data_IF_605013672114
#
_entry.id   IF_605013672114
#
_cell.length_a   1.000
_cell.length_b   1.000
_cell.length_c   1.000
_cell.angle_alpha   90.00
_cell.angle_beta   90.00
_cell.angle_gamma   90.00
#
_symmetry.space_group_name_H-M   'P 1'
#
loop_
_entity.id
_entity.type
_entity.pdbx_description
1 polymer ?
#
# COMPACT_ATOMS: atom_id res chain seq x y z
N UNK A 1 26.96 -6.01 -23.15
CA UNK A 1 27.78 -7.10 -22.98
C UNK A 1 27.41 -7.61 -21.45
N UNK A 2 27.06 -9.22 -21.53
CA UNK A 2 26.94 -10.17 -20.41
C UNK A 2 28.76 -9.89 -19.51
N UNK A 3 28.20 -8.79 -18.24
CA UNK A 3 29.62 -9.21 -17.40
C UNK A 3 29.73 -10.61 -16.84
N UNK A 4 30.55 -11.30 -16.90
CA UNK A 4 30.72 -12.82 -15.64
C UNK A 4 30.22 -12.67 -14.87
N UNK A 5 29.66 -13.60 -14.20
CA UNK A 5 28.84 -13.54 -13.05
C UNK A 5 29.40 -14.47 -11.64
N UNK A 6 30.93 -14.72 -12.38
CA UNK A 6 31.76 -15.37 -11.70
C UNK A 6 32.72 -14.53 -10.12
N UNK A 7 32.74 -13.31 -10.75
CA UNK A 7 33.70 -12.66 -10.04
C UNK A 7 32.77 -11.31 -9.37
N UNK A 8 32.79 -11.35 -7.83
CA UNK A 8 32.20 -10.15 -7.45
C UNK A 8 32.87 -8.88 -7.54
N UNK A 9 32.51 -7.61 -7.66
CA UNK A 9 33.02 -6.29 -7.80
C UNK A 9 33.99 -5.72 -6.20
N UNK A 10 33.20 -6.63 -5.29
CA UNK A 10 33.76 -5.98 -4.19
C UNK A 10 34.90 -7.18 -3.58
N UNK A 11 35.84 -6.79 -3.31
CA UNK A 11 37.38 -7.35 -2.67
C UNK A 11 36.53 -7.88 -1.16
N UNK A 12 35.63 -7.58 -0.63
CA UNK A 12 35.45 -8.14 0.84
C UNK A 12 34.34 -7.75 1.05
N UNK A 13 33.51 -8.47 1.87
CA UNK A 13 31.98 -7.79 2.90
C UNK A 13 32.46 -6.39 2.93
N UNK A 14 33.62 -5.92 3.58
CA UNK A 14 34.12 -4.65 4.62
C UNK A 14 33.73 -3.21 3.55
N UNK A 15 34.21 -3.73 2.15
CA UNK A 15 34.27 -2.97 1.33
C UNK A 15 32.99 -2.94 0.52
N UNK A 16 31.85 -3.28 0.48
CA UNK A 16 30.64 -3.72 0.27
C UNK A 16 29.70 -2.65 0.76
N UNK A 17 30.46 -2.63 2.54
CA UNK A 17 29.56 -1.88 3.74
C UNK A 17 30.27 -0.64 3.28
N UNK A 18 31.35 -0.31 3.08
CA UNK A 18 31.55 0.68 2.80
C UNK A 18 30.58 1.63 1.89
N UNK A 19 30.62 1.15 0.37
CA UNK A 19 30.05 1.80 -0.27
C UNK A 19 28.28 1.40 -0.37
N UNK A 20 27.72 0.30 0.60
CA UNK A 20 26.18 0.86 0.94
C UNK A 20 26.47 2.55 1.87
N UNK A 21 27.58 2.57 2.70
CA UNK A 21 27.60 3.07 4.04
C UNK A 21 27.40 5.31 3.43
N UNK A 22 28.34 5.13 1.92
CA UNK A 22 28.43 6.24 1.10
C UNK A 22 27.10 6.36 0.62
N UNK A 23 26.28 5.45 -0.08
CA UNK A 23 25.30 5.46 -0.98
C UNK A 23 23.88 5.77 -0.02
N UNK A 24 23.87 5.08 1.66
CA UNK A 24 22.70 5.91 2.31
C UNK A 24 23.27 7.17 2.63
N UNK A 25 24.49 7.81 2.76
CA UNK A 25 24.86 9.41 3.30
C UNK A 25 23.94 9.57 2.25
N UNK A 26 23.95 10.17 1.11
CA UNK A 26 23.73 10.56 0.43
C UNK A 26 22.47 10.25 -0.03
N UNK A 27 21.82 9.61 0.32
CA UNK A 27 20.48 9.18 0.01
C UNK A 27 19.63 9.80 1.72
N UNK A 28 20.28 9.86 2.83
CA UNK A 28 20.28 10.72 3.85
C UNK A 28 20.04 12.16 3.43
N UNK A 29 20.92 12.47 3.01
CA UNK A 29 21.41 13.95 2.29
C UNK A 29 20.40 14.69 1.64
N UNK A 30 19.40 13.67 0.39
CA UNK A 30 18.44 13.75 -0.32
C UNK A 30 16.93 13.47 0.20
N UNK A 31 17.31 13.07 1.60
CA UNK A 31 16.20 13.42 2.23
C UNK A 31 15.33 12.04 2.20
N UNK A 32 15.87 11.42 1.62
CA UNK A 32 15.01 9.64 1.36
C UNK A 32 14.63 9.33 2.73
N UNK A 33 13.59 8.53 2.20
CA UNK A 33 12.56 8.13 3.67
C UNK A 33 13.57 6.97 4.41
N UNK A 34 13.71 6.80 5.52
CA UNK A 34 14.71 5.71 5.79
C UNK A 34 14.02 4.17 5.54
N UNK A 35 12.45 3.74 5.20
CA UNK A 35 11.90 2.62 4.68
C UNK A 35 11.70 2.62 3.31
N UNK A 36 12.34 3.72 2.50
CA UNK A 36 13.37 3.68 0.90
C UNK A 36 14.09 3.51 0.66
N UNK A 37 15.33 3.25 1.51
CA UNK A 37 16.63 2.64 1.49
C UNK A 37 17.23 1.81 1.27
N UNK A 38 16.33 0.66 1.89
CA UNK A 38 17.04 -0.32 1.34
C UNK A 38 16.52 -0.65 0.02
N UNK A 39 15.48 -0.69 -0.59
CA UNK A 39 15.20 -0.29 -2.01
C UNK A 39 16.11 0.48 -2.66
N UNK A 40 16.18 1.34 -2.58
CA UNK A 40 16.52 2.67 -3.36
C UNK A 40 18.45 2.37 -3.44
N UNK A 41 18.96 2.03 -2.13
CA UNK A 41 20.61 1.70 -1.84
C UNK A 41 20.50 0.20 -2.82
N UNK A 42 19.83 -0.64 -2.63
CA UNK A 42 19.81 -2.42 -3.51
C UNK A 42 20.06 -1.83 -5.03
N UNK A 43 19.27 -0.65 -5.80
CA UNK A 43 19.04 -0.18 -6.81
C UNK A 43 19.97 0.77 -7.53
N UNK A 44 20.52 1.35 -6.56
CA UNK A 44 21.82 2.42 -6.59
C UNK A 44 23.17 1.64 -6.55
N UNK A 45 23.14 0.37 -5.53
CA UNK A 45 24.40 -0.10 -5.68
C UNK A 45 24.86 -0.93 -7.37
N UNK A 46 23.27 -1.37 -7.81
CA UNK A 46 23.60 -2.80 -8.97
C UNK A 46 23.49 -1.44 -10.06
N UNK A 47 23.15 -0.16 -10.01
CA UNK A 47 23.38 0.30 -11.47
C UNK A 47 24.89 0.97 -11.48
N UNK A 48 25.31 1.34 -10.37
CA UNK A 48 27.11 1.90 -10.33
C UNK A 48 28.16 0.85 -10.81
N UNK A 49 27.42 -0.73 -9.99
CA UNK A 49 28.59 -1.55 -10.62
C UNK A 49 27.80 -2.42 -11.76
N UNK A 50 26.67 -1.70 -12.47
CA UNK A 50 26.80 -3.15 -13.75
C UNK A 50 25.93 -4.22 -12.71
N UNK A 51 25.16 -4.16 -12.22
CA UNK A 51 25.19 -5.58 -11.44
C UNK A 51 23.89 -6.30 -12.04
N UNK A 52 23.04 -7.32 -12.05
CA UNK A 52 22.09 -7.84 -12.47
C UNK A 52 21.96 -8.60 -11.59
N UNK A 53 21.22 -8.14 -10.34
CA UNK A 53 21.06 -8.94 -8.83
C UNK A 53 19.50 -9.38 -8.88
N UNK A 54 19.51 -10.51 -8.64
CA UNK A 54 17.90 -10.97 -8.29
C UNK A 54 17.31 -10.91 -7.21
N UNK A 55 16.20 -10.73 -6.98
CA UNK A 55 15.21 -10.79 -5.82
C UNK A 55 14.07 -11.50 -5.95
N UNK A 56 13.88 -12.09 -4.77
CA UNK A 56 14.61 -12.46 -3.51
C UNK A 56 16.09 -12.89 -3.99
N UNK A 57 16.54 -12.96 -3.21
CA UNK A 57 17.79 -13.93 -2.81
C UNK A 57 17.67 -15.14 -3.47
N UNK A 58 18.53 -15.81 -4.19
CA UNK A 58 18.76 -17.07 -4.28
C UNK A 58 19.73 -17.55 -2.86
N UNK A 59 20.30 -16.78 -2.55
CA UNK A 59 20.81 -17.70 -1.03
C UNK A 59 20.66 -16.51 -0.06
N UNK A 60 19.52 -17.04 1.08
CA UNK A 60 19.32 -16.49 2.19
C UNK A 60 20.06 -16.44 3.22
N UNK A 61 20.94 -16.94 3.45
CA UNK A 61 22.27 -17.24 4.15
C UNK A 61 23.60 -17.15 3.77
N UNK A 62 23.82 -16.32 3.06
CA UNK A 62 25.27 -16.43 2.82
C UNK A 62 26.08 -16.09 4.16
N UNK A 63 27.50 -16.71 3.60
CA UNK A 63 28.83 -17.12 4.55
C UNK A 63 29.18 -15.48 4.51
N UNK A 64 29.71 -14.70 5.44
CA UNK A 64 30.59 -13.26 5.39
C UNK A 64 31.40 -13.51 4.40
N UNK A 65 32.21 -14.21 3.99
CA UNK A 65 33.13 -14.14 2.36
C UNK A 65 32.19 -14.48 1.28
N UNK A 66 31.09 -15.16 1.11
CA UNK A 66 30.38 -15.45 0.34
C UNK A 66 29.74 -14.51 -0.32
N UNK A 67 30.57 -13.79 -1.54
CA UNK A 67 30.35 -12.30 -2.00
C UNK A 67 29.76 -12.84 -3.49
N UNK A 68 29.30 -14.38 -3.72
CA UNK A 68 28.79 -14.35 -5.48
C UNK A 68 27.54 -13.83 -5.05
N UNK A 69 27.15 -13.24 -6.77
CA UNK A 69 26.08 -12.61 -7.42
C UNK A 69 24.78 -12.92 -6.33
N UNK A 70 24.52 -14.32 -6.30
CA UNK A 70 23.11 -14.53 -5.53
C UNK A 70 23.68 -13.88 -3.82
N UNK A 71 24.54 -13.92 -3.13
CA UNK A 71 24.79 -14.05 -1.78
C UNK A 71 24.84 -12.39 -1.70
N UNK A 72 25.32 -11.46 -2.69
CA UNK A 72 24.91 -10.04 -2.60
C UNK A 72 23.50 -9.31 -1.92
N UNK A 73 22.49 -9.85 -2.49
CA UNK A 73 21.53 -9.39 -2.30
C UNK A 73 21.44 -9.27 -1.19
N UNK A 74 21.35 -10.74 -0.79
CA UNK A 74 20.95 -11.18 0.36
C UNK A 74 22.09 -10.42 1.71
N UNK A 75 23.34 -9.95 1.82
CA UNK A 75 24.24 -9.38 2.56
C UNK A 75 23.93 -7.44 2.38
N UNK A 76 23.22 -6.88 0.99
CA UNK A 76 22.27 -5.52 1.31
C UNK A 76 20.91 -5.74 2.56
N UNK A 77 20.71 -6.49 1.72
CA UNK A 77 19.19 -6.89 2.87
C UNK A 77 19.67 -6.31 4.00
N UNK A 78 20.83 -7.77 4.76
CA UNK A 78 21.05 -7.78 6.06
C UNK A 78 22.11 -6.66 6.85
N UNK A 79 22.69 -5.70 5.40
CA UNK A 79 23.17 -4.60 5.75
C UNK A 79 21.92 -3.83 6.34
N UNK A 80 20.98 -3.09 5.68
CA UNK A 80 19.78 -2.18 5.54
C UNK A 80 19.22 -2.92 7.06
N UNK A 81 18.92 -3.75 7.55
CA UNK A 81 18.16 -4.63 8.37
C UNK A 81 19.02 -4.20 9.75
N UNK A 82 20.24 -4.61 9.77
CA UNK A 82 20.81 -3.84 10.52
C UNK A 82 20.92 -2.93 10.88
N UNK A 83 20.86 -1.72 10.31
CA UNK A 83 21.37 -0.22 10.36
C UNK A 83 20.11 0.44 10.85
N UNK A 84 19.15 -0.25 10.37
CA UNK A 84 17.69 0.62 10.64
C UNK A 84 16.59 0.02 11.14
N UNK A 85 16.90 -1.79 11.31
CA UNK A 85 16.20 -2.32 11.89
C UNK A 85 14.48 -2.36 11.41
N UNK A 86 13.37 -2.55 12.47
CA UNK A 86 12.00 -2.48 12.10
C UNK A 86 11.41 -1.19 11.59
N UNK A 87 12.52 -0.03 11.79
CA UNK A 87 12.29 1.42 11.08
C UNK A 87 12.54 1.38 9.23
N UNK A 88 13.44 0.36 8.55
CA UNK A 88 12.94 0.28 7.24
C UNK A 88 11.93 -0.61 7.04
N UNK A 89 11.21 -1.16 7.27
CA UNK A 89 10.04 -2.19 7.48
C UNK A 89 8.54 -0.61 7.36
N UNK A 90 8.48 0.01 7.65
CA UNK A 90 7.76 0.75 7.88
C UNK A 90 7.63 1.87 6.47
N UNK A 91 6.98 1.22 5.58
CA UNK A 91 6.41 2.39 4.65
C UNK A 91 5.69 3.48 5.21
N UNK A 92 6.09 4.27 4.49
CA UNK A 92 4.95 5.79 4.69
C UNK A 92 4.15 5.93 3.29
N UNK A 93 3.61 4.87 3.12
CA UNK A 93 2.58 4.73 1.76
C UNK A 93 1.64 4.27 3.11
N UNK A 94 0.30 4.94 2.38
CA UNK A 94 -1.22 4.88 2.86
C UNK A 94 -1.02 2.72 2.66
N UNK A 95 -0.81 2.46 4.17
CA UNK A 95 -0.45 0.83 4.16
C UNK A 95 -1.11 0.10 5.05
N UNK A 96 -2.56 0.62 5.62
CA UNK A 96 -3.44 -0.28 6.64
C UNK A 96 -4.86 0.36 5.62
N UNK A 97 -5.60 -0.30 5.55
CA UNK A 97 -6.94 -0.47 5.15
C UNK A 97 -7.71 -1.26 6.69
N UNK A 98 -9.17 -1.34 6.21
CA UNK A 98 -9.74 -1.78 7.22
C UNK A 98 -11.03 -3.08 6.48
N UNK A 99 -10.91 -4.13 7.09
CA UNK A 99 -11.69 -4.88 6.39
C UNK A 99 -12.82 -5.60 7.95
N UNK A 100 -14.28 -5.39 7.52
CA UNK A 100 -15.66 -5.41 8.00
C UNK A 100 -15.67 -7.14 8.55
N UNK A 101 -15.47 -8.24 9.01
CA UNK A 101 -15.86 -9.26 9.16
C UNK A 101 -17.00 -9.69 10.40
N UNK A 102 -18.05 -9.25 9.58
CA UNK A 102 -19.35 -9.83 10.67
C UNK A 102 -19.34 -8.68 11.85
N UNK A 103 -19.20 -7.49 11.93
CA UNK A 103 -18.82 -6.48 12.69
C UNK A 103 -17.33 -6.36 13.30
N UNK A 104 -16.62 -7.82 13.15
CA UNK A 104 -15.29 -7.25 13.44
C UNK A 104 -14.29 -6.88 12.57
N UNK A 105 -13.62 -6.10 13.24
CA UNK A 105 -12.93 -5.05 12.34
C UNK A 105 -11.50 -5.77 12.19
N UNK A 106 -10.58 -5.63 11.36
CA UNK A 106 -9.73 -6.43 10.73
C UNK A 106 -8.49 -5.17 9.59
N UNK A 107 -7.56 -4.75 10.86
CA UNK A 107 -6.55 -3.95 9.84
C UNK A 107 -5.74 -5.16 8.84
N UNK A 108 -5.77 -4.28 7.71
CA UNK A 108 -5.53 -4.95 6.33
C UNK A 108 -4.27 -4.32 6.22
N UNK A 109 -3.38 -5.31 5.48
CA UNK A 109 -1.86 -4.58 5.18
C UNK A 109 -2.21 -4.10 3.62
N UNK A 110 -1.87 -3.50 2.78
CA UNK A 110 -2.13 -3.23 1.47
C UNK A 110 -0.77 -3.35 1.00
N UNK A 111 -0.96 -4.29 0.48
CA UNK A 111 0.60 -4.75 -0.33
C UNK A 111 0.93 -3.82 -1.83
N UNK A 112 2.37 -3.50 -1.94
CA UNK A 112 2.99 -2.11 -2.91
C UNK A 112 2.77 -3.55 -3.80
N UNK A 113 1.72 -3.19 -4.86
CA UNK A 113 1.67 -4.34 -6.27
C UNK A 113 2.29 -3.52 -7.21
N UNK A 114 3.50 -4.11 -7.86
CA UNK A 114 4.08 -4.05 -8.81
C UNK A 114 3.57 -4.99 -10.34
N UNK A 115 2.83 -4.83 -11.38
CA UNK A 115 2.57 -5.27 -12.38
C UNK A 115 1.04 -6.02 -11.54
N UNK A 116 0.94 -7.23 -11.63
CA UNK A 116 -0.02 -8.19 -11.26
C UNK A 116 0.04 -9.00 -9.92
N UNK A 117 -1.16 -9.21 -9.23
CA UNK A 117 -1.24 -10.47 -8.28
C UNK A 117 -2.23 -11.11 -8.00
N UNK A 118 -2.14 -12.35 -8.09
CA UNK A 118 -3.46 -13.16 -7.62
C UNK A 118 -3.82 -13.20 -6.08
N UNK A 119 -4.79 -12.97 -5.92
CA UNK A 119 -4.98 -13.82 -4.12
C UNK A 119 -6.33 -14.98 -4.36
N UNK A 120 -6.25 -15.54 -3.20
CA UNK A 120 -7.25 -16.21 -2.50
C UNK A 120 -7.52 -16.09 -1.37
N UNK A 121 -9.04 -16.22 -1.20
CA UNK A 121 -9.45 -16.74 0.26
C UNK A 121 -9.54 -17.83 0.79
N UNK A 122 -8.63 -18.36 1.77
CA UNK A 122 -9.01 -19.88 1.63
C UNK A 122 -7.71 -19.88 3.05
N UNK A 123 -9.16 -20.44 4.26
CA UNK A 123 -8.66 -20.96 5.43
C UNK A 123 -7.94 -21.84 5.78
N UNK A 124 -7.46 -22.88 4.59
CA UNK A 124 -6.86 -24.27 5.19
C UNK A 124 -5.82 -23.93 4.49
N UNK A 125 -5.25 -22.60 3.60
CA UNK A 125 -4.27 -22.31 2.84
C UNK A 125 -3.40 -21.31 3.89
N UNK A 126 -3.85 -20.59 5.11
CA UNK A 126 -2.92 -19.46 5.55
C UNK A 126 -1.93 -19.61 6.50
N UNK A 127 -1.20 -20.71 6.70
CA UNK A 127 0.10 -20.96 6.98
C UNK A 127 1.01 -21.19 5.51
N UNK A 128 0.10 -21.59 4.43
CA UNK A 128 1.12 -21.53 3.13
C UNK A 128 2.25 -20.71 3.24
N UNK A 129 3.23 -20.85 2.66
CA UNK A 129 4.54 -19.67 2.42
C UNK A 129 4.17 -19.44 0.51
N UNK A 130 3.58 -18.35 0.37
CA UNK A 130 4.03 -18.55 -0.83
C UNK A 130 5.03 -17.77 -1.48
N UNK A 131 5.63 -17.94 -2.65
CA UNK A 131 6.72 -17.59 -3.47
C UNK A 131 6.43 -16.07 -4.25
N UNK A 132 7.21 -15.05 -3.38
CA UNK A 132 6.86 -13.75 -4.03
C UNK A 132 7.15 -13.53 -5.76
N UNK A 133 7.94 -13.99 -5.54
CA UNK A 133 8.31 -13.89 -7.05
C UNK A 133 8.57 -15.24 -8.12
N UNK A 134 7.81 -15.68 -9.36
CA UNK A 134 7.98 -16.92 -10.04
C UNK A 134 8.49 -16.24 -11.40
N UNK A 135 9.32 -16.86 -12.08
CA UNK A 135 9.75 -15.75 -13.71
C UNK A 135 8.60 -16.32 -14.38
N UNK A 136 7.82 -15.46 -15.20
CA UNK A 136 6.55 -15.84 -15.92
C UNK A 136 5.59 -15.93 -15.28
N UNK A 137 5.18 -15.54 -14.05
CA UNK A 137 4.39 -16.41 -13.30
C UNK A 137 3.41 -15.00 -12.96
N UNK A 138 2.06 -14.93 -12.41
CA UNK A 138 1.42 -13.74 -11.85
C UNK A 138 2.07 -14.39 -10.17
N UNK A 139 2.77 -13.85 -9.57
CA UNK A 139 2.23 -13.81 -8.27
C UNK A 139 0.70 -14.47 -7.28
N UNK A 140 1.07 -15.74 -6.44
CA UNK A 140 0.02 -15.69 -5.76
C UNK A 140 0.02 -15.22 -4.13
N UNK A 141 -0.93 -15.24 -3.38
CA UNK A 141 -0.86 -14.96 -2.26
C UNK A 141 -2.31 -15.31 -1.39
N UNK A 142 -2.72 -15.87 -0.25
CA UNK A 142 -3.73 -15.87 0.43
C UNK A 142 -3.98 -14.18 1.36
N UNK A 143 -5.40 -14.03 0.79
CA UNK A 143 -5.46 -12.45 1.42
C UNK A 143 -6.13 -12.21 2.48
N UNK A 144 -5.91 -13.58 3.39
CA UNK A 144 -6.20 -13.39 4.42
C UNK A 144 -5.01 -13.26 6.08
N UNK A 145 -3.66 -13.31 5.32
CA UNK A 145 -2.35 -13.31 6.06
C UNK A 145 -2.32 -12.13 5.99
N UNK A 146 -2.85 -10.98 4.96
CA UNK A 146 -2.79 -9.69 5.11
C UNK A 146 -3.44 -9.12 6.00
N UNK A 147 -4.32 -10.03 6.90
CA UNK A 147 -5.33 -9.20 8.04
C UNK A 147 -4.80 -9.30 8.97
N UNK A 148 -3.98 -8.47 9.93
CA UNK A 148 -3.36 -8.38 10.99
C UNK A 148 -3.95 -9.07 12.60
N UNK A 149 -3.28 -9.71 13.32
CA UNK A 149 -3.87 -10.90 14.23
C UNK A 149 -5.58 -11.92 14.04
N UNK A 150 -5.18 -11.90 12.87
CA UNK A 150 -6.16 -13.16 11.92
C UNK A 150 -5.29 -14.41 12.37
N UNK A 151 -6.39 -15.05 13.47
CA UNK A 151 -6.19 -16.23 13.56
C UNK A 151 -6.43 -17.89 13.01
N UNK A 152 -5.83 -18.52 12.71
CA UNK A 152 -6.68 -19.95 11.93
C UNK A 152 -7.91 -20.13 12.24
N UNK A 153 -8.32 -20.22 13.70
CA UNK A 153 -9.14 -20.54 13.79
C UNK A 153 -10.33 -19.51 13.94
N UNK A 154 -10.30 -18.69 13.75
CA UNK A 154 -10.87 -17.54 13.11
C UNK A 154 -11.29 -17.48 11.75
N UNK A 155 -10.32 -17.82 11.28
CA UNK A 155 -10.46 -17.47 9.31
C UNK A 155 -11.15 -19.25 9.02
N UNK A 156 -11.43 -20.13 9.72
CA UNK A 156 -12.21 -21.46 9.33
C UNK A 156 -13.15 -21.34 9.79
N UNK A 157 -13.57 -20.12 10.79
CA UNK A 157 -14.96 -19.71 11.07
C UNK A 157 -15.68 -18.98 10.13
N UNK A 158 -15.05 -18.24 9.68
CA UNK A 158 -15.30 -17.10 8.40
C UNK A 158 -16.73 -17.76 7.40
N UNK A 159 -17.66 -17.48 7.44
CA UNK A 159 -18.64 -18.04 6.44
C UNK A 159 -18.38 -17.80 5.42
N UNK A 160 -18.35 -18.88 4.67
CA UNK A 160 -18.08 -18.33 2.47
C UNK A 160 -18.90 -17.64 1.88
N UNK A 161 -20.12 -16.92 2.69
CA UNK A 161 -21.40 -16.73 2.07
C UNK A 161 -20.25 -14.65 2.26
N UNK A 162 -19.62 -14.70 3.16
CA UNK A 162 -18.69 -13.35 3.38
C UNK A 162 -17.83 -13.56 2.57
N UNK A 163 -17.28 -14.32 1.97
CA UNK A 163 -16.08 -14.41 1.40
C UNK A 163 -16.33 -12.88 -0.01
N UNK A 164 -17.18 -12.72 -0.56
CA UNK A 164 -17.42 -12.34 -1.91
C UNK A 164 -17.02 -10.49 -1.12
N UNK A 165 -17.88 -10.20 0.14
CA UNK A 165 -17.51 -9.05 1.08
C UNK A 165 -16.39 -8.60 0.87
N UNK A 166 -15.57 -9.74 1.65
CA UNK A 166 -14.18 -9.92 2.45
C UNK A 166 -13.21 -9.31 1.20
N UNK A 167 -13.51 -9.90 -0.34
CA UNK A 167 -12.61 -9.66 -1.60
C UNK A 167 -13.05 -8.67 -1.93
N UNK A 168 -14.19 -7.68 -1.68
CA UNK A 168 -14.78 -6.73 -2.65
C UNK A 168 -13.98 -5.14 -1.47
N UNK A 169 -13.77 -5.45 -0.42
CA UNK A 169 -13.74 -4.29 0.37
C UNK A 169 -11.85 -4.37 0.21
N UNK A 170 -11.08 -5.62 0.01
CA UNK A 170 -10.16 -5.84 -0.11
C UNK A 170 -9.44 -5.26 -1.38
N UNK A 171 -10.39 -5.18 -2.57
CA UNK A 171 -10.13 -4.92 -4.15
C UNK A 171 -10.10 -3.33 -3.64
N UNK A 172 -10.90 -3.21 -3.53
CA UNK A 172 -11.18 -1.23 -2.97
C UNK A 172 -10.30 -1.21 -2.42
N UNK A 173 -9.45 -1.58 -1.36
CA UNK A 173 -8.25 -0.47 -0.83
C UNK A 173 -6.92 -0.97 -1.46
N UNK A 174 -6.96 -1.65 -2.13
CA UNK A 174 -5.68 -1.91 -2.65
C UNK A 174 -5.69 -0.65 -4.22
N UNK A 175 -6.81 -1.26 -4.99
CA UNK A 175 -6.62 -0.14 -5.97
C UNK A 175 -6.89 1.08 -5.60
N UNK A 176 -7.71 1.78 -4.30
CA UNK A 176 -7.21 3.06 -3.99
C UNK A 176 -6.08 3.42 -3.54
N UNK A 177 -5.06 2.51 -2.73
CA UNK A 177 -4.12 2.71 -2.12
C UNK A 177 -2.85 2.69 -3.31
N UNK A 178 -2.67 1.88 -4.39
CA UNK A 178 -2.34 1.95 -5.78
C UNK A 178 -2.35 2.90 -6.86
N UNK A 179 -3.38 4.05 -6.27
CA UNK A 179 -3.84 4.80 -6.93
C UNK A 179 -2.79 6.16 -6.54
N UNK A 180 -3.67 6.43 -5.25
CA UNK A 180 -2.65 6.98 -4.32
C UNK A 180 -1.05 7.06 -4.21
N UNK A 181 -0.59 6.22 -4.19
CA UNK A 181 0.63 5.69 -4.31
C UNK A 181 1.64 5.95 -5.95
N UNK A 182 0.64 6.51 -6.43
CA UNK A 182 0.86 6.83 -8.06
C UNK A 182 1.20 8.34 -8.22
N UNK A 183 0.50 8.95 -7.05
CA UNK A 183 0.29 10.52 -6.87
C UNK A 183 1.16 10.94 -5.70
N UNK A 184 1.95 10.34 -4.62
CA UNK A 184 2.79 10.50 -3.34
C UNK A 184 3.25 11.42 -3.80
N UNK A 185 4.08 11.90 -4.66
CA UNK A 185 4.59 12.82 -5.36
C UNK A 185 4.31 14.27 -4.83
N UNK A 186 2.42 14.23 -5.30
CA UNK A 186 1.64 15.31 -4.74
C UNK A 186 1.96 15.69 -3.15
N UNK A 187 2.16 16.60 -2.66
CA UNK A 187 2.15 16.98 -1.48
C UNK A 187 0.54 16.73 -0.35
N UNK A 188 -0.19 17.49 -1.24
CA UNK A 188 -1.62 16.63 -0.73
C UNK A 188 -2.12 15.39 -0.77
N UNK A 189 -1.53 14.39 -1.57
CA UNK A 189 -2.04 13.61 -1.74
C UNK A 189 -1.15 12.57 -0.52
N UNK A 190 -0.03 13.15 -0.31
CA UNK A 190 0.59 12.35 0.91
C UNK A 190 0.21 12.75 1.90
N UNK A 191 -0.43 14.20 2.22
CA UNK A 191 -0.99 14.65 3.57
C UNK A 191 -2.60 13.14 3.79
N UNK A 192 -2.88 13.11 2.71
CA UNK A 192 -4.54 12.33 2.43
C UNK A 192 -3.98 11.24 2.74
N UNK A 193 -2.77 10.49 2.63
CA UNK A 193 -2.60 9.05 3.17
C UNK A 193 -2.51 9.03 4.43
N UNK A 194 -2.08 9.98 5.05
CA UNK A 194 -1.68 10.26 6.75
C UNK A 194 -2.84 10.44 7.34
N UNK A 195 -3.89 11.17 6.66
CA UNK A 195 -5.25 11.02 7.36
C UNK A 195 -5.90 9.62 7.19
N UNK A 196 -6.02 9.05 6.29
CA UNK A 196 -6.37 7.62 5.91
C UNK A 196 -6.00 6.64 6.87
N UNK A 197 -4.33 6.28 7.19
CA UNK A 197 -3.82 6.11 7.69
C UNK A 197 -4.21 5.98 10.33
N UNK A 198 -4.46 7.04 9.68
CA UNK A 198 -4.77 8.09 11.35
C UNK A 198 -6.20 7.69 11.56
N UNK A 199 -7.37 7.70 10.17
CA UNK A 199 -8.67 7.37 10.66
C UNK A 199 -8.92 5.76 10.91
N UNK A 200 -7.85 5.14 9.99
CA UNK A 200 -7.91 3.16 10.24
C UNK A 200 -7.35 3.24 11.42
N UNK A 201 -6.43 3.98 12.20
CA UNK A 201 -6.02 3.56 13.77
C UNK A 201 -7.13 4.41 14.64
N UNK A 202 -7.95 4.97 14.16
CA UNK A 202 -8.45 5.65 15.23
C UNK A 202 -10.29 4.50 14.94
N UNK A 203 -10.54 3.83 13.92
CA UNK A 203 -11.40 3.40 13.52
C UNK A 203 -11.43 1.96 14.49
N UNK A 204 -10.22 1.43 14.44
CA UNK A 204 -9.68 -0.12 14.56
C UNK A 204 -9.30 0.35 16.12
N UNK A 205 -9.45 1.25 16.63
CA UNK A 205 -9.33 1.24 18.18
C UNK A 205 -10.30 1.56 18.92
N UNK A 206 -11.78 2.04 18.11
CA UNK A 206 -12.95 2.23 18.38
C UNK A 206 -13.06 3.28 19.59
N UNK A 207 -12.32 4.20 19.87
CA UNK A 207 -11.76 5.03 20.81
C UNK A 207 -12.67 6.02 20.22
N UNK A 208 -12.52 6.63 19.23
CA UNK A 208 -13.01 8.27 18.62
C UNK A 208 -13.21 7.92 16.90
N UNK A 209 -14.57 7.02 17.20
CA UNK A 209 -15.27 7.27 15.68
C UNK A 209 -15.13 8.23 15.01
N UNK A 210 -15.82 10.00 15.61
CA UNK A 210 -15.85 10.99 15.37
C UNK A 210 -14.30 11.50 14.74
N UNK A 211 -13.13 11.03 15.67
CA UNK A 211 -11.93 11.19 14.42
C UNK A 211 -11.90 10.68 13.70
N UNK A 212 -12.14 9.20 13.59
CA UNK A 212 -12.05 8.56 12.31
C UNK A 212 -12.65 8.91 11.01
N UNK A 213 -13.61 9.19 11.34
CA UNK A 213 -15.11 10.00 10.24
C UNK A 213 -14.22 11.26 9.94
N UNK A 214 -13.70 11.74 10.61
CA UNK A 214 -12.94 13.59 10.29
C UNK A 214 -11.65 12.93 9.51
N UNK A 215 -10.91 12.38 9.61
CA UNK A 215 -9.69 11.82 9.15
C UNK A 215 -10.12 11.56 7.62
N UNK A 216 -11.02 10.69 7.64
CA UNK A 216 -11.61 10.43 6.12
C UNK A 216 -12.22 10.93 5.16
N UNK A 217 -12.75 12.48 6.09
CA UNK A 217 -13.37 13.61 5.30
C UNK A 217 -11.79 14.76 4.87
N UNK A 218 -11.24 14.87 5.99
CA UNK A 218 -9.67 15.39 5.63
C UNK A 218 -9.03 14.41 4.20
N UNK A 219 -8.95 13.03 4.25
CA UNK A 219 -8.32 12.59 3.14
C UNK A 219 -8.94 12.89 1.39
N UNK A 220 -10.91 12.92 1.92
CA UNK A 220 -11.64 13.03 0.15
C UNK A 220 -10.80 14.54 -0.11
N UNK A 221 -11.04 15.59 0.85
CA UNK A 221 -10.91 16.71 0.75
C UNK A 221 -9.37 16.99 -0.19
N UNK A 222 -8.33 16.70 0.47
CA UNK A 222 -7.38 16.90 -0.17
C UNK A 222 -7.12 16.36 -1.18
N UNK A 223 -7.42 14.85 -1.68
CA UNK A 223 -7.97 14.08 -2.86
C UNK A 223 -8.10 15.10 -4.17
N UNK A 224 -9.68 15.80 -3.71
CA UNK A 224 -10.15 16.25 -4.73
C UNK A 224 -9.25 17.83 -5.13
N UNK A 225 -8.90 18.15 -3.77
CA UNK A 225 -7.55 19.53 -4.20
C UNK A 225 -6.59 19.17 -5.20
N UNK A 226 -6.00 17.82 -5.02
CA UNK A 226 -5.20 17.41 -5.86
C UNK A 226 -5.21 17.82 -7.02
N UNK A 227 -6.54 17.11 -7.52
CA UNK A 227 -7.33 17.03 -8.68
C UNK A 227 -7.81 18.36 -9.27
N UNK A 228 -8.15 19.29 -8.37
CA UNK A 228 -8.25 20.48 -8.54
C UNK A 228 -7.55 21.46 -9.06
N UNK A 229 -6.16 21.58 -8.43
CA UNK A 229 -4.82 22.07 -8.57
C UNK A 229 -4.39 21.47 -9.77
N UNK A 230 -4.37 20.06 -10.19
CA UNK A 230 -4.34 19.62 -11.27
C UNK A 230 -4.94 20.07 -12.54
N UNK A 231 -5.84 20.48 -12.43
CA UNK A 231 -6.45 21.18 -13.41
C UNK A 231 -6.57 22.86 -13.11
N UNK A 232 -5.97 23.24 -12.62
CA UNK A 232 -5.14 24.65 -12.67
C UNK A 232 -6.02 25.46 -12.26
N UNK A 233 -7.19 25.36 -11.06
CA UNK A 233 -8.16 25.84 -10.20
C UNK A 233 -7.02 26.48 -9.17
N UNK A 234 -7.41 27.60 -9.29
CA UNK A 234 -6.88 28.81 -8.46
C UNK A 234 -6.85 28.76 -6.79
N UNK A 235 -5.93 28.62 -6.00
CA UNK A 235 -5.62 28.93 -4.90
C UNK A 235 -6.85 29.52 -4.34
N UNK A 236 -6.58 30.74 -4.22
CA UNK A 236 -7.86 31.48 -3.82
C UNK A 236 -9.38 31.20 -4.08
N UNK A 237 -9.43 30.06 -5.36
CA UNK A 237 -10.94 29.57 -5.39
C UNK A 237 -11.14 28.68 -4.51
N UNK A 238 -10.08 27.45 -4.06
CA UNK A 238 -10.07 26.49 -3.55
C UNK A 238 -10.43 27.16 -1.96
N UNK A 239 -9.67 28.24 -1.25
CA UNK A 239 -10.00 28.79 -0.27
C UNK A 239 -11.05 29.22 -0.02
N UNK A 240 -11.77 30.02 -1.05
CA UNK A 240 -13.05 30.37 -0.56
C UNK A 240 -13.89 29.17 -0.72
N UNK A 241 -13.93 27.94 -1.60
CA UNK A 241 -14.60 26.38 -1.31
C UNK A 241 -14.21 25.99 -0.24
N UNK A 242 -13.39 26.80 0.79
CA UNK A 242 -12.65 26.09 2.47
C UNK A 242 -13.07 24.39 2.29
N UNK A 243 -13.54 23.87 2.99
CA UNK A 243 -13.11 22.57 3.77
C UNK A 243 -14.65 21.49 3.30
N UNK A 244 -15.48 22.36 2.35
CA UNK A 244 -17.12 21.80 1.87
C UNK A 244 -16.78 21.07 0.87
N UNK A 245 -16.82 19.69 0.65
CA UNK A 245 -16.64 18.71 -0.15
C UNK A 245 -17.61 18.62 -1.96
N UNK A 246 -19.11 19.34 -0.85
CA UNK A 246 -19.95 19.53 -2.21
C UNK A 246 -19.20 21.22 -3.46
N UNK A 247 -18.92 21.93 -2.53
CA UNK A 247 -18.35 22.43 -3.23
C UNK A 247 -17.00 22.58 -4.03
N UNK A 248 -15.97 21.76 -3.29
CA UNK A 248 -15.01 21.38 -3.81
C UNK A 248 -15.21 20.49 -5.19
N UNK A 249 -16.17 19.88 -5.54
CA UNK A 249 -16.61 18.66 -6.35
C UNK A 249 -17.41 19.46 -7.36
N UNK A 250 -17.94 20.39 -6.93
CA UNK A 250 -18.37 21.54 -8.06
C UNK A 250 -17.73 22.06 -9.09
N UNK A 251 -16.27 22.87 -8.16
CA UNK A 251 -15.57 23.01 -9.18
C UNK A 251 -14.61 22.33 -10.09
N UNK A 252 -14.82 20.78 -10.01
CA UNK A 252 -14.18 20.31 -11.24
C UNK A 252 -15.33 19.79 -12.25
N UNK A 253 -15.14 20.34 -12.99
CA UNK A 253 -16.14 19.88 -14.28
C UNK A 253 -15.38 18.27 -14.87
N UNK A 254 -14.75 17.98 -14.52
CA UNK A 254 -14.13 16.77 -14.84
C UNK A 254 -14.97 15.79 -14.37
N UNK A 255 -14.59 15.67 -12.61
CA UNK A 255 -15.13 15.25 -11.82
C UNK A 255 -16.83 14.49 -11.80
N UNK A 256 -17.18 15.87 -11.69
CA UNK A 256 -18.95 15.86 -12.43
C UNK A 256 -19.02 14.96 -13.41
N UNK A 257 -18.38 15.29 -14.62
CA UNK A 257 -19.00 14.27 -15.43
C UNK A 257 -18.57 13.21 -16.02
N UNK A 258 -17.87 12.72 -14.77
CA UNK A 258 -17.44 11.26 -15.14
C UNK A 258 -18.45 10.11 -13.89
N UNK A 259 -19.33 10.96 -13.36
CA UNK A 259 -20.37 10.31 -12.56
C UNK A 259 -19.92 9.20 -11.47
N UNK A 260 -18.56 9.58 -11.23
CA UNK A 260 -17.53 8.48 -9.89
C UNK A 260 -17.67 9.33 -8.83
N UNK A 261 -18.43 10.26 -8.26
CA UNK A 261 -18.39 10.39 -6.76
C UNK A 261 -20.25 11.19 -7.18
N UNK A 262 -20.62 10.63 -5.99
CA UNK A 262 -22.02 10.96 -5.88
C UNK A 262 -22.45 11.61 -4.74
N UNK A 263 -23.59 12.51 -4.60
CA UNK A 263 -23.94 12.92 -4.02
C UNK A 263 -24.29 12.19 -2.05
N UNK A 264 -24.94 11.20 -2.10
CA UNK A 264 -25.10 10.08 -0.96
C UNK A 264 -23.39 10.13 -0.48
N UNK A 265 -22.50 9.61 -1.14
CA UNK A 265 -21.06 9.31 -1.12
C UNK A 265 -20.59 10.92 -0.31
N UNK A 266 -21.14 12.17 -0.79
CA UNK A 266 -20.45 13.10 -0.15
C UNK A 266 -21.07 13.22 1.32
N UNK A 267 -22.11 13.24 1.29
CA UNK A 267 -23.01 13.00 2.34
C UNK A 267 -22.44 11.91 3.59
N UNK A 268 -22.42 11.01 3.09
CA UNK A 268 -21.59 10.18 3.98
C UNK A 268 -20.29 10.34 4.46
N UNK A 269 -19.30 11.17 3.55
CA UNK A 269 -17.85 11.53 4.22
C UNK A 269 -18.41 12.82 4.63
N UNK A 270 -19.06 13.80 4.84
CA UNK A 270 -19.15 15.05 5.04
C UNK A 270 -19.01 14.47 7.08
N UNK A 271 -18.00 15.54 7.32
CA UNK A 271 -17.74 15.07 8.77
C UNK A 271 -17.30 17.07 9.34
N UNK A 272 -18.39 17.25 10.52
CA UNK A 272 -18.30 18.59 10.91
C UNK A 272 -16.77 18.66 12.17
N UNK A 273 -16.09 19.29 12.18
CA UNK A 273 -14.90 19.14 12.96
C UNK A 273 -15.19 18.77 14.40
N UNK A 274 -16.63 19.69 14.76
CA UNK A 274 -17.04 19.03 16.05
C UNK A 274 -17.13 18.18 16.65
N UNK A 275 -17.35 16.33 15.68
CA UNK A 275 -17.08 15.34 15.71
C UNK A 275 -16.01 14.96 16.21
N UNK A 276 -14.50 15.65 16.25
CA UNK A 276 -13.36 15.26 16.81
C UNK A 276 -13.20 15.50 18.27
N UNK A 277 -14.08 16.44 18.85
CA UNK A 277 -14.60 16.71 20.07
C UNK A 277 -15.48 16.24 21.17
N UNK A 278 -16.08 15.36 20.67
CA UNK A 278 -17.39 14.58 21.06
C UNK A 278 -18.61 15.42 21.25
N UNK A 279 -18.55 16.50 20.53
CA UNK A 279 -19.72 17.81 20.63
C UNK A 279 -21.29 17.05 19.69
N UNK A 280 -20.68 15.66 18.54
CA UNK A 280 -21.65 15.29 17.78
C UNK A 280 -21.14 13.77 17.79
N UNK A 281 -21.98 12.68 18.06
CA UNK A 281 -21.98 11.23 18.82
C UNK A 281 -22.00 10.58 16.99
N UNK A 282 -20.82 10.21 16.73
CA UNK A 282 -20.52 8.93 15.82
C UNK A 282 -20.62 7.64 15.99
N UNK A 283 -21.27 6.93 15.52
CA UNK A 283 -21.35 5.76 15.63
C UNK A 283 -20.28 5.16 14.90
N UNK A 284 -19.60 3.78 15.11
CA UNK A 284 -18.89 2.62 14.47
C UNK A 284 -19.33 2.75 13.18
N UNK A 285 -20.89 2.13 12.88
CA UNK A 285 -21.22 2.11 11.08
C UNK A 285 -20.95 3.02 10.71
N UNK A 286 -21.33 4.35 11.38
CA UNK A 286 -21.11 5.93 10.75
C UNK A 286 -19.54 5.97 9.88
N UNK A 287 -18.96 5.58 10.89
CA UNK A 287 -17.30 6.03 10.37
C UNK A 287 -16.76 4.87 9.51
N UNK A 288 -17.07 3.44 9.65
CA UNK A 288 -17.25 2.64 8.43
C UNK A 288 -17.52 3.36 7.71
N UNK A 289 -18.69 3.07 7.23
CA UNK A 289 -19.63 3.67 5.74
C UNK A 289 -18.71 5.13 5.45
N UNK A 290 -17.92 5.73 6.25
CA UNK A 290 -17.64 7.01 5.96
C UNK A 290 -16.09 6.50 5.35
N UNK A 291 -15.32 5.91 5.74
CA UNK A 291 -13.89 4.89 5.14
C UNK A 291 -14.33 4.40 3.73
N UNK A 292 -15.53 3.44 3.84
CA UNK A 292 -15.42 2.95 2.44
C UNK A 292 -16.04 3.77 1.42
N UNK A 293 -16.99 5.21 1.56
CA UNK A 293 -17.21 6.06 0.57
C UNK A 293 -16.06 6.75 0.14
N UNK A 294 -15.41 7.10 1.43
CA UNK A 294 -14.17 8.08 1.05
C UNK A 294 -13.00 7.27 -0.08
N UNK A 295 -12.49 6.26 0.50
CA UNK A 295 -11.85 4.75 -0.63
C UNK A 295 -12.19 5.17 -2.06
N UNK A 296 -13.58 5.49 -2.07
CA UNK A 296 -14.71 5.12 -3.85
C UNK A 296 -14.58 6.77 -4.08
N UNK A 297 -14.29 7.43 -3.24
CA UNK A 297 -14.74 9.18 -3.78
C UNK A 297 -12.55 9.03 -4.18
N UNK A 298 -11.68 9.12 -3.21
CA UNK A 298 -10.26 9.14 -3.18
C UNK A 298 -9.98 8.64 -4.52
N UNK A 299 -10.64 7.29 -5.30
CA UNK A 299 -10.25 6.42 -6.28
C UNK A 299 -10.99 7.17 -7.87
N UNK A 300 -12.11 7.61 -7.20
CA UNK A 300 -12.52 8.17 -8.58
C UNK A 300 -11.90 9.84 -8.71
N UNK A 301 -11.31 10.97 -7.42
CA UNK A 301 -11.10 11.97 -7.84
C UNK A 301 -9.26 11.81 -8.70
N UNK A 302 -8.43 10.63 -8.02
CA UNK A 302 -7.26 10.47 -8.49
C UNK A 302 -7.22 9.95 -9.68
N UNK A 303 -7.92 9.50 -10.04
CA UNK A 303 -7.60 8.39 -11.55
C UNK A 303 -8.16 9.79 -12.79
N UNK A 304 -8.36 10.51 -12.49
CA UNK A 304 -8.83 11.62 -13.54
C UNK A 304 -7.58 12.47 -13.36
N UNK A 305 -6.34 12.51 -12.41
CA UNK A 305 -5.06 12.82 -12.55
C UNK A 305 -3.80 12.44 -13.83
N UNK A 306 -3.85 13.07 -14.80
CA UNK A 306 -3.38 12.27 -16.17
C UNK A 306 -1.86 13.10 -16.62
N UNK A 307 -0.90 13.03 -17.10
CA UNK A 307 -0.80 11.75 -17.33
C UNK A 307 0.16 11.22 -15.92
N UNK A 308 -0.51 9.62 -15.69
CA UNK A 308 0.58 9.21 -14.44
C UNK A 308 0.92 7.87 -14.81
N UNK A 309 2.22 7.39 -14.06
CA UNK A 309 2.56 6.13 -14.38
C UNK A 309 2.18 4.81 -13.12
N UNK A 310 1.71 4.68 -13.57
CA UNK A 310 1.00 3.37 -12.92
C UNK A 310 1.26 2.12 -13.00
N UNK A 311 1.95 1.57 -11.81
CA UNK A 311 3.20 0.49 -11.65
C UNK A 311 2.11 -0.55 -11.42
N UNK A 312 0.87 -0.89 -10.67
CA UNK A 312 0.05 -1.60 -10.89
C UNK A 312 -0.66 -2.40 -11.70
N UNK A 313 -0.65 -3.01 -12.63
CA UNK A 313 -1.02 -3.97 -13.89
C UNK A 313 -2.35 -4.88 -13.25
N UNK A 314 -3.16 -5.40 -12.34
CA UNK A 314 -4.55 -5.55 -11.76
C UNK A 314 -4.23 -6.51 -10.82
N UNK A 315 -5.20 -6.66 -10.18
CA UNK A 315 -5.60 -7.95 -9.30
C UNK A 315 -6.62 -8.95 -9.77
N UNK A 316 -6.32 -9.95 -9.20
CA UNK A 316 -7.50 -10.99 -9.19
C UNK A 316 -7.81 -11.52 -7.28
N UNK A 317 -8.91 -11.48 -7.20
CA UNK A 317 -9.82 -12.24 -6.03
C UNK A 317 -10.47 -13.18 -6.10
N UNK A 318 -10.28 -14.51 -5.46
CA UNK A 318 -10.88 -15.90 -5.94
C UNK A 318 -11.28 -15.93 -4.49
N UNK A 319 -13.28 -15.73 -4.34
CA UNK A 319 -13.50 -15.92 -3.26
C UNK A 319 -13.71 -17.38 -2.90
N UNK A 320 -12.45 -17.93 -2.12
CA UNK A 320 -12.41 -19.25 -1.93
C UNK A 320 -11.05 -19.85 -2.64
N UNK A 321 -10.29 -21.11 -2.59
CA UNK A 321 -9.56 -21.22 -3.30
C UNK A 321 -9.21 -20.99 -5.11
N UNK A 322 -7.33 -20.68 -4.90
CA UNK A 322 -7.46 -20.74 -6.53
C UNK A 322 -8.14 -22.22 -7.33
N UNK A 323 -8.87 -21.55 -8.90
CA UNK A 323 -9.25 -22.88 -9.53
C UNK A 323 -8.71 -23.93 -9.70
N UNK A 324 -9.16 -25.31 -10.43
CA UNK A 324 -8.33 -26.00 -10.76
C UNK A 324 -7.25 -25.74 -12.07
N UNK A 325 -6.01 -26.03 -11.61
CA UNK A 325 -4.71 -25.91 -12.37
C UNK A 325 -4.26 -24.70 -12.27
N UNK A 326 -4.95 -23.55 -11.12
CA UNK A 326 -4.39 -22.26 -11.41
C UNK A 326 -3.73 -22.12 -9.90
N UNK A 327 -3.07 -23.04 -9.48
CA UNK A 327 -2.27 -23.29 -8.08
C UNK A 327 -1.73 -25.00 -8.42
N UNK A 328 -0.43 -24.65 -7.80
CA UNK A 328 0.82 -25.53 -7.94
C UNK A 328 1.62 -25.12 -6.70
N UNK A 329 1.01 -26.50 -5.94
CA UNK A 329 2.17 -25.53 -4.48
C UNK A 329 3.51 -25.91 -4.67
N UNK A 330 3.96 -26.70 -5.48
CA UNK A 330 5.52 -26.95 -5.65
C UNK A 330 6.05 -26.10 -6.21
N UNK A 331 5.31 -25.11 -6.96
CA UNK A 331 5.41 -24.28 -7.96
C UNK A 331 5.37 -23.08 -7.57
N UNK A 332 4.58 -22.45 -6.52
CA UNK A 332 3.53 -21.48 -6.00
C UNK A 332 4.30 -21.59 -4.52
N UNK A 333 4.64 -22.48 -4.13
CA UNK A 333 5.32 -22.48 -2.87
C UNK A 333 6.76 -22.96 -2.54
N UNK A 334 7.33 -22.53 -1.47
CA UNK A 334 7.82 -22.82 -0.53
C UNK A 334 7.93 -24.25 0.09
N UNK A 335 9.45 -24.80 -0.07
CA UNK A 335 9.63 -26.33 0.69
C UNK A 335 9.91 -25.49 1.79
#
# INVERSE_FOLDING_TARGET
MKKDRSSSPFASLAALHAELAAIDQEMRKAGVRVHARPMRGWTTLSFRNGLGLQRPSPNRDPQPNDLSWDALTEHIRKWFERRYGKRANIVYAPSAGVIDIDGDLFRMWAPMIFGQVNFEINPERLEFKYRPLVRNRIPKDNLLKSLDGLTPSYAESIPTTLYKTIGDQAGQIMVTYNEMLAHLGTVLVAEASVDIDAGVSALLGRISPGHAKWCFHQAAEKSIKALLQHEGVQDATLFKAGHDLAKLVALSPTLTASNRVTAAMIDAITCSPKARYGQIQTSIGEALGSYQNALIFILGALQLIVPVTRRFGGIAIYTGSFPAGEFDAALDGFN
#
